data_IF_235473691614
#
_entry.id   IF_235473691614
#
_cell.length_a   1.000
_cell.length_b   1.000
_cell.length_c   1.000
_cell.angle_alpha   90.00
_cell.angle_beta   90.00
_cell.angle_gamma   90.00
#
_symmetry.space_group_name_H-M   'P 1'
#
loop_
_entity.id
_entity.type
_entity.pdbx_description
1 polymer ?
#
# COMPACT_ATOMS: atom_id res chain seq x y z
N UNK A 1 17.90 18.67 -37.95
CA UNK A 1 18.94 18.07 -36.64
C UNK A 1 18.50 16.82 -37.24
N UNK A 2 19.34 15.67 -37.47
CA UNK A 2 19.54 14.28 -37.63
C UNK A 2 19.48 13.76 -35.91
N UNK A 3 18.59 13.36 -35.43
CA UNK A 3 18.55 12.56 -34.27
C UNK A 3 19.25 11.21 -34.84
N UNK A 4 20.27 10.93 -34.22
CA UNK A 4 20.94 10.13 -34.35
C UNK A 4 21.19 9.42 -33.08
N UNK A 5 19.68 8.34 -33.59
CA UNK A 5 19.75 7.01 -32.57
C UNK A 5 20.67 6.21 -31.96
N UNK A 6 20.86 7.21 -30.65
CA UNK A 6 22.26 6.06 -30.34
C UNK A 6 22.48 4.71 -29.97
N UNK A 7 22.51 3.91 -30.45
CA UNK A 7 22.77 2.61 -29.94
C UNK A 7 22.34 2.51 -27.81
N UNK A 8 21.83 1.30 -27.66
CA UNK A 8 21.72 1.60 -26.05
C UNK A 8 22.61 1.04 -25.73
N UNK A 9 23.66 2.05 -24.86
CA UNK A 9 24.56 1.43 -24.05
C UNK A 9 24.11 0.83 -22.73
N UNK A 10 24.98 -0.19 -22.83
CA UNK A 10 24.77 -1.23 -21.35
C UNK A 10 25.96 -1.45 -20.81
N UNK A 11 26.84 -0.11 -20.63
CA UNK A 11 28.54 -0.72 -19.77
C UNK A 11 27.58 -1.25 -18.06
N UNK A 12 26.68 -0.67 -17.94
CA UNK A 12 26.54 -0.69 -16.11
C UNK A 12 25.50 -2.45 -16.32
N UNK A 13 25.16 -3.15 -16.67
CA UNK A 13 25.07 -4.39 -16.93
C UNK A 13 26.21 -5.27 -16.47
N UNK A 14 25.38 -5.89 -15.12
CA UNK A 14 26.13 -6.65 -14.29
C UNK A 14 26.87 -8.12 -15.13
N UNK A 15 28.11 -8.15 -14.85
CA UNK A 15 29.08 -9.38 -15.12
C UNK A 15 28.66 -10.60 -14.29
N UNK A 16 29.20 -11.80 -14.96
CA UNK A 16 28.51 -13.01 -13.74
C UNK A 16 30.15 -12.92 -13.27
N UNK A 17 29.30 -13.34 -12.00
CA UNK A 17 30.46 -13.19 -10.89
C UNK A 17 30.73 -12.01 -9.66
N UNK A 18 30.24 -11.24 -10.40
CA UNK A 18 30.09 -9.95 -9.56
C UNK A 18 29.32 -10.30 -7.96
N UNK A 19 30.00 -9.65 -6.73
CA UNK A 19 29.10 -9.67 -5.58
C UNK A 19 28.14 -8.63 -5.22
N UNK A 20 27.74 -8.03 -6.47
CA UNK A 20 26.85 -6.60 -6.34
C UNK A 20 25.47 -7.14 -6.98
N UNK A 21 24.35 -6.49 -6.65
CA UNK A 21 22.81 -6.58 -7.15
C UNK A 21 22.59 -6.74 -8.49
N UNK A 22 22.69 -7.77 -9.09
CA UNK A 22 22.35 -7.62 -10.67
C UNK A 22 21.98 -6.12 -11.50
N UNK A 23 21.98 -5.61 -12.20
CA UNK A 23 21.42 -4.67 -12.87
C UNK A 23 21.47 -5.20 -14.56
N UNK A 24 19.79 -5.13 -15.04
CA UNK A 24 19.65 -5.89 -16.57
C UNK A 24 19.77 -4.44 -17.11
N UNK A 25 19.69 -4.96 -18.81
CA UNK A 25 19.83 -4.07 -19.70
C UNK A 25 18.80 -3.77 -19.99
N UNK A 26 18.58 -2.20 -20.62
CA UNK A 26 17.20 -1.58 -20.93
C UNK A 26 16.75 -2.15 -21.88
N UNK A 27 17.20 -3.50 -22.73
CA UNK A 27 16.45 -3.87 -24.13
C UNK A 27 15.69 -5.11 -23.17
N UNK A 28 15.91 -5.70 -21.99
CA UNK A 28 15.73 -6.94 -21.55
C UNK A 28 13.82 -6.55 -20.86
N UNK A 29 13.53 -7.92 -21.62
CA UNK A 29 11.88 -8.02 -21.41
C UNK A 29 11.85 -8.25 -19.64
N UNK A 30 11.38 -7.40 -18.83
CA UNK A 30 11.15 -7.51 -17.16
C UNK A 30 10.09 -7.69 -17.40
N UNK A 31 9.44 -8.59 -15.72
CA UNK A 31 8.32 -9.23 -15.63
C UNK A 31 7.43 -7.67 -15.26
N UNK A 32 6.47 -7.23 -15.63
CA UNK A 32 5.60 -6.23 -15.45
C UNK A 32 5.44 -6.37 -13.83
N UNK A 33 5.18 -7.19 -13.32
CA UNK A 33 4.58 -7.91 -11.99
C UNK A 33 2.95 -7.52 -12.17
N UNK A 34 2.15 -7.47 -13.04
CA UNK A 34 0.84 -6.90 -13.65
C UNK A 34 0.58 -8.20 -13.96
N UNK A 35 -0.73 -9.17 -13.86
CA UNK A 35 -1.56 -10.09 -14.17
C UNK A 35 -2.76 -9.46 -15.12
N UNK A 36 -2.33 -9.07 -16.45
CA UNK A 36 -3.82 -8.84 -17.23
C UNK A 36 -4.78 -9.68 -17.72
N UNK A 37 -4.90 -10.48 -17.51
CA UNK A 37 -6.06 -11.70 -17.27
C UNK A 37 -6.95 -11.25 -15.62
N UNK A 38 -5.87 -10.70 -14.73
CA UNK A 38 -6.95 -10.72 -13.49
C UNK A 38 -7.02 -9.44 -13.10
N UNK A 39 -5.84 -8.62 -13.15
CA UNK A 39 -5.73 -7.26 -12.41
C UNK A 39 -6.25 -6.24 -13.27
N UNK A 40 -7.81 -6.11 -13.08
CA UNK A 40 -7.79 -4.97 -14.13
C UNK A 40 -8.40 -3.37 -13.24
N UNK A 41 -7.50 -2.42 -13.44
CA UNK A 41 -7.39 -1.07 -12.57
C UNK A 41 -9.11 -0.64 -13.19
N UNK A 42 -9.65 -1.06 -13.99
CA UNK A 42 -10.77 -0.09 -14.51
C UNK A 42 -11.80 -0.78 -13.54
N UNK A 43 -12.04 -2.43 -13.43
CA UNK A 43 -12.56 -2.88 -12.07
C UNK A 43 -12.74 -2.85 -11.05
N UNK A 44 -11.43 -2.26 -10.19
CA UNK A 44 -11.12 -2.27 -9.31
C UNK A 44 -11.56 -0.69 -8.53
N UNK A 45 -11.73 0.29 -9.84
CA UNK A 45 -12.41 1.80 -9.49
C UNK A 45 -13.91 1.69 -9.93
N UNK A 46 -14.27 0.96 -10.35
CA UNK A 46 -15.93 0.88 -10.71
C UNK A 46 -15.98 0.32 -9.00
N UNK A 47 -15.57 -0.57 -8.60
CA UNK A 47 -15.57 -0.86 -6.80
C UNK A 47 -15.86 -0.50 -5.73
N UNK A 48 -14.58 0.41 -6.28
CA UNK A 48 -14.07 1.29 -4.75
C UNK A 48 -15.15 2.77 -4.75
N UNK A 49 -15.53 2.61 -6.32
CA UNK A 49 -16.72 3.88 -6.55
C UNK A 49 -17.87 3.64 -5.71
N UNK A 50 -18.57 2.19 -5.84
CA UNK A 50 -19.66 2.01 -5.26
C UNK A 50 -19.68 1.28 -3.73
N UNK A 51 -18.60 1.06 -3.24
CA UNK A 51 -18.39 0.93 -1.84
C UNK A 51 -18.06 2.01 -1.01
N UNK A 52 -17.91 3.36 -1.77
CA UNK A 52 -16.81 4.66 -1.03
C UNK A 52 -18.56 5.44 -0.78
N UNK A 53 -19.66 4.92 -1.31
CA UNK A 53 -21.08 5.64 -1.65
C UNK A 53 -21.99 4.62 -0.59
N UNK A 54 -21.30 3.56 -0.37
CA UNK A 54 -22.36 2.25 0.41
C UNK A 54 -22.60 2.97 2.11
N UNK A 55 -23.42 3.19 2.29
CA UNK A 55 -24.26 3.62 3.44
C UNK A 55 -24.46 2.62 4.39
N UNK A 56 -24.63 1.53 4.38
CA UNK A 56 -24.95 -0.03 4.58
C UNK A 56 -23.19 -0.13 5.58
N UNK A 57 -21.87 0.31 5.35
CA UNK A 57 -20.79 0.04 5.71
C UNK A 57 -20.41 1.53 6.59
N UNK A 58 -21.65 2.21 7.18
CA UNK A 58 -21.35 3.38 8.17
C UNK A 58 -22.28 2.39 9.18
N UNK A 59 -21.72 2.70 10.75
CA UNK A 59 -22.13 2.75 11.64
C UNK A 59 -23.67 3.50 11.59
N UNK A 60 -24.92 3.31 11.92
CA UNK A 60 -25.72 4.48 12.33
C UNK A 60 -25.99 4.96 13.52
N UNK A 61 -25.68 4.41 14.38
CA UNK A 61 -25.57 4.95 15.80
C UNK A 61 -23.92 5.49 16.49
N UNK A 62 -24.57 6.40 17.39
CA UNK A 62 -23.53 7.52 17.83
C UNK A 62 -22.54 6.14 18.75
N UNK A 63 -21.14 5.49 18.22
CA UNK A 63 -20.46 4.80 19.28
C UNK A 63 -19.74 5.43 20.19
N UNK A 64 -20.31 6.71 20.66
CA UNK A 64 -19.48 7.32 21.40
C UNK A 64 -20.77 8.32 22.51
N UNK A 65 -21.60 7.41 23.30
CA UNK A 65 -22.28 7.61 24.39
C UNK A 65 -22.13 7.84 25.78
N UNK A 66 -21.02 8.22 25.80
CA UNK A 66 -20.16 8.26 27.28
C UNK A 66 -20.35 10.07 27.60
N UNK A 67 -21.25 10.25 28.53
CA UNK A 67 -21.37 11.85 28.74
C UNK A 67 -19.73 11.93 29.09
N UNK A 68 -18.59 12.77 28.19
CA UNK A 68 -17.46 13.03 28.94
C UNK A 68 -17.31 13.61 30.25
N UNK A 69 -17.27 12.68 31.31
CA UNK A 69 -16.72 13.15 32.62
C UNK A 69 -15.20 13.73 32.21
N UNK A 70 -15.06 15.16 33.15
CA UNK A 70 -13.77 15.75 32.91
C UNK A 70 -12.87 14.50 33.15
N UNK A 71 -11.18 14.76 32.34
CA UNK A 71 -10.91 13.33 32.36
C UNK A 71 -10.29 14.03 33.66
N UNK A 72 -9.88 12.56 34.62
CA UNK A 72 -9.78 12.87 35.99
C UNK A 72 -8.39 11.56 36.03
N UNK A 73 -7.47 11.92 36.89
CA UNK A 73 -6.13 11.34 37.45
C UNK A 73 -6.84 9.93 37.30
N UNK A 74 -6.57 8.27 36.83
CA UNK A 74 -7.06 7.27 37.74
C UNK A 74 -6.78 7.39 39.07
N UNK A 75 -7.01 6.54 40.06
CA UNK A 75 -6.36 6.50 41.72
C UNK A 75 -5.35 5.22 41.37
N UNK A 76 -4.58 5.31 42.35
CA UNK A 76 -3.51 4.08 42.71
C UNK A 76 -3.88 2.46 42.41
N UNK A 77 -5.49 2.06 42.36
CA UNK A 77 -6.26 1.19 42.11
C UNK A 77 -7.26 0.90 41.21
N UNK A 78 -7.09 1.91 40.81
CA UNK A 78 -8.31 2.03 39.52
C UNK A 78 -7.70 1.63 38.16
N UNK A 79 -8.48 0.31 37.86
CA UNK A 79 -8.08 -0.43 36.67
C UNK A 79 -6.93 -1.40 36.90
N UNK A 80 -6.74 -1.85 38.13
CA UNK A 80 -5.79 -2.76 39.05
C UNK A 80 -6.47 -4.34 38.92
N UNK A 81 -6.26 -5.41 38.59
CA UNK A 81 -6.84 -6.34 39.62
C UNK A 81 -6.81 -6.73 40.99
N UNK A 82 -8.35 -7.27 41.48
CA UNK A 82 -8.00 -8.04 42.69
C UNK A 82 -7.98 -8.86 43.04
N UNK A 83 -7.41 -9.20 43.88
CA UNK A 83 -7.04 -10.84 43.88
C UNK A 83 -7.86 -11.53 44.90
N UNK A 84 -8.31 -12.21 44.41
CA UNK A 84 -9.80 -13.28 44.95
C UNK A 84 -8.75 -14.12 45.78
#
# INVERSE_FOLDING_TARGET
MSDSASAPDNDYVSRPGQSEIPVEKDSDTVESGVNPETEDSDAQLEKDDADAINKENIIDERTRGAAKETYREPGDTEGLPTDD
#
